data_IF_801592811843
#
_entry.id   IF_801592811843
#
_cell.length_a   1.000
_cell.length_b   1.000
_cell.length_c   1.000
_cell.angle_alpha   90.00
_cell.angle_beta   90.00
_cell.angle_gamma   90.00
#
_symmetry.space_group_name_H-M   'P 1'
#
loop_
_entity.id
_entity.type
_entity.pdbx_description
1 polymer ?
#
# COMPACT_ATOMS: atom_id res chain seq x y z
N UNK A 1 1.77 3.22 -25.20
CA UNK A 1 2.37 3.57 -23.58
C UNK A 1 2.60 2.02 -23.14
N UNK A 2 3.42 1.76 -22.48
CA UNK A 2 3.75 0.71 -22.23
C UNK A 2 3.09 0.50 -20.81
N UNK A 3 1.62 -0.60 -20.58
CA UNK A 3 1.30 -0.63 -19.14
C UNK A 3 1.63 -0.87 -17.95
N UNK A 4 1.31 0.28 -16.93
CA UNK A 4 2.05 -0.52 -15.83
C UNK A 4 2.28 -1.55 -15.31
N UNK A 5 3.59 -2.10 -14.97
CA UNK A 5 3.93 -3.79 -14.53
C UNK A 5 3.47 -3.95 -13.21
N UNK A 6 2.31 -3.92 -13.11
CA UNK A 6 1.76 -4.62 -11.77
C UNK A 6 2.79 -5.41 -10.96
N UNK A 7 2.78 -4.77 -9.94
CA UNK A 7 4.45 -5.25 -8.53
C UNK A 7 3.78 -7.04 -8.50
N UNK A 8 4.60 -7.74 -8.34
CA UNK A 8 4.61 -9.10 -7.43
C UNK A 8 4.48 -8.63 -5.95
N UNK A 9 3.80 -10.22 -5.02
CA UNK A 9 3.94 -10.03 -3.89
C UNK A 9 5.17 -10.57 -3.68
N UNK A 10 5.86 -9.47 -2.79
CA UNK A 10 7.54 -9.56 -2.26
C UNK A 10 7.63 -11.11 -1.45
N UNK A 11 6.36 -11.77 -0.39
CA UNK A 11 6.13 -13.19 0.46
C UNK A 11 6.44 -13.96 -0.76
N UNK A 12 5.30 -14.29 -1.60
CA UNK A 12 4.92 -15.43 -2.69
C UNK A 12 5.12 -15.43 -4.23
N UNK A 13 5.64 -14.16 -4.22
CA UNK A 13 5.36 -13.93 -6.01
C UNK A 13 4.79 -13.41 -6.47
N UNK A 14 3.12 -13.86 -6.10
CA UNK A 14 2.10 -13.53 -6.67
C UNK A 14 1.63 -12.40 -7.47
N UNK A 15 1.41 -12.32 -8.34
CA UNK A 15 1.13 -11.21 -9.51
C UNK A 15 -0.38 -10.29 -8.99
N UNK A 16 -0.76 -9.72 -8.83
CA UNK A 16 -2.00 -8.98 -9.18
C UNK A 16 -2.69 -8.88 -10.44
N UNK A 17 -3.49 -9.34 -10.89
CA UNK A 17 -4.13 -9.66 -12.35
C UNK A 17 -4.95 -8.06 -12.99
N UNK A 18 -5.11 -7.32 -11.98
CA UNK A 18 -6.02 -6.01 -12.39
C UNK A 18 -5.72 -5.05 -11.51
N UNK A 19 -6.18 -3.36 -11.67
CA UNK A 19 -6.00 -3.00 -10.85
C UNK A 19 -6.74 -2.94 -9.72
N UNK A 20 -7.89 -3.40 -9.52
CA UNK A 20 -8.99 -3.35 -8.89
C UNK A 20 -8.26 -4.69 -7.93
N UNK A 21 -8.23 -5.70 -8.45
CA UNK A 21 -7.13 -6.72 -7.67
C UNK A 21 -6.33 -6.33 -6.95
N UNK A 22 -5.25 -5.20 -6.78
CA UNK A 22 -4.41 -4.31 -6.61
C UNK A 22 -4.70 -3.64 -5.19
N UNK A 23 -5.89 -2.95 -5.29
CA UNK A 23 -6.31 -1.82 -4.48
C UNK A 23 -6.60 -3.18 -2.89
N UNK A 24 -6.76 -4.17 -2.86
CA UNK A 24 -6.86 -4.93 -1.58
C UNK A 24 -5.51 -5.19 -1.34
N UNK A 25 -4.63 -4.81 -1.48
CA UNK A 25 -2.78 -5.52 -1.19
C UNK A 25 -2.20 -4.39 -0.61
N UNK A 26 -1.66 -4.35 0.44
CA UNK A 26 -0.98 -3.70 1.30
C UNK A 26 0.21 -3.38 0.95
N UNK A 27 0.89 -2.24 1.30
CA UNK A 27 2.74 -1.66 0.93
C UNK A 27 3.30 -1.48 2.11
N UNK A 28 4.49 -1.88 2.29
CA UNK A 28 5.26 -1.29 3.16
C UNK A 28 5.90 0.15 2.56
N UNK A 29 5.91 0.94 3.36
CA UNK A 29 6.66 2.44 2.93
C UNK A 29 8.08 2.64 4.15
N UNK A 30 8.62 2.55 3.50
CA UNK A 30 9.74 3.23 4.56
C UNK A 30 10.50 4.57 3.38
N UNK A 31 10.66 5.98 4.45
CA UNK A 31 11.61 7.40 3.94
C UNK A 31 10.01 7.77 2.60
N UNK A 32 8.90 7.62 2.43
CA UNK A 32 8.06 7.75 1.35
C UNK A 32 7.79 6.88 0.20
N UNK A 33 8.96 5.65 0.52
CA UNK A 33 9.23 4.80 -0.74
C UNK A 33 8.28 3.40 -0.20
N UNK A 34 7.47 2.90 -1.23
CA UNK A 34 7.62 1.76 -1.50
C UNK A 34 8.85 0.50 -1.36
N UNK A 35 8.72 -0.52 0.16
CA UNK A 35 9.99 -1.08 -0.28
C UNK A 35 9.27 -2.46 -0.74
N UNK A 36 8.19 -2.59 -0.43
CA UNK A 36 7.33 -4.13 0.07
C UNK A 36 5.88 -4.21 -0.88
N UNK A 37 5.34 -5.45 -1.51
CA UNK A 37 4.03 -5.26 -1.74
C UNK A 37 3.78 -6.74 -1.51
N UNK A 38 2.54 -6.78 -0.58
CA UNK A 38 2.20 -8.23 -0.20
C UNK A 38 0.36 -8.02 -0.49
N UNK A 39 0.46 -9.50 -0.78
CA UNK A 39 -1.00 -10.25 -1.44
C UNK A 39 -1.92 -10.46 0.19
N UNK A 40 -2.94 -9.94 0.10
CA UNK A 40 -4.08 -10.63 0.89
C UNK A 40 -3.44 -11.38 2.00
N UNK A 41 -3.72 -12.74 0.87
CA UNK A 41 -3.12 -14.08 1.58
C UNK A 41 -1.95 -14.40 2.52
N UNK A 42 -1.01 -13.24 2.53
CA UNK A 42 -0.04 -13.70 2.78
C UNK A 42 0.26 -12.51 4.16
N UNK A 43 -0.49 -11.39 3.78
CA UNK A 43 -0.90 -10.51 4.86
C UNK A 43 -0.97 -11.48 6.67
N UNK A 44 -0.29 -10.87 7.77
CA UNK A 44 -0.85 -11.41 9.03
C UNK A 44 -1.82 -10.79 9.32
N UNK A 45 -2.48 -11.03 10.64
CA UNK A 45 -3.80 -9.90 11.41
C UNK A 45 -3.13 -9.09 11.72
N UNK A 46 -1.97 -8.65 12.18
CA UNK A 46 -1.80 -7.81 12.83
C UNK A 46 -1.82 -6.77 11.70
N UNK A 47 -0.37 -6.92 10.34
CA UNK A 47 -0.77 -6.01 9.09
C UNK A 47 -2.02 -5.76 9.00
N UNK A 48 -3.08 -7.02 8.61
CA UNK A 48 -4.49 -5.99 8.06
C UNK A 48 -4.98 -4.86 9.29
N UNK A 49 -5.09 -5.20 10.50
CA UNK A 49 -5.35 -4.22 11.70
C UNK A 49 -4.71 -3.11 11.24
N UNK A 50 -3.38 -2.92 11.27
CA UNK A 50 -2.84 -1.52 11.08
C UNK A 50 -3.28 -1.02 9.80
N UNK A 51 -3.24 -1.53 9.00
CA UNK A 51 -4.31 -1.28 7.85
C UNK A 51 -5.17 -0.32 7.73
N UNK A 52 -6.62 -1.49 8.30
CA UNK A 52 -7.24 -0.76 8.69
C UNK A 52 -7.44 0.31 9.92
N UNK A 53 -6.57 0.59 10.31
CA UNK A 53 -6.38 1.81 10.74
C UNK A 53 -5.82 2.76 10.34
N UNK A 54 -5.27 2.62 9.63
CA UNK A 54 -4.15 3.56 8.64
C UNK A 54 -5.24 4.05 7.45
N UNK A 55 -6.36 3.44 6.88
CA UNK A 55 -7.50 3.81 6.31
C UNK A 55 -8.11 4.11 6.38
N UNK A 56 -8.64 4.27 8.01
CA UNK A 56 -9.35 5.09 8.70
C UNK A 56 -8.63 6.61 8.85
N UNK A 57 -7.37 6.72 9.35
CA UNK A 57 -7.37 7.69 10.21
C UNK A 57 -5.93 8.66 9.40
N UNK A 58 -5.50 8.32 7.93
CA UNK A 58 -4.56 8.88 7.03
C UNK A 58 -4.89 9.33 5.78
N UNK A 59 -4.83 10.02 5.02
CA UNK A 59 -4.79 10.78 3.65
C UNK A 59 -3.75 10.46 3.68
N UNK A 60 -3.37 10.05 2.21
CA UNK A 60 -1.93 9.59 1.30
C UNK A 60 -1.89 10.40 0.02
N UNK A 61 -0.87 11.28 -0.21
CA UNK A 61 -0.63 11.20 -1.54
C UNK A 61 0.82 11.33 -2.12
N UNK A 62 1.12 11.94 -3.26
CA UNK A 62 2.11 11.46 -3.69
C UNK A 62 2.97 13.62 -3.83
N UNK A 63 4.20 13.38 -3.20
CA UNK A 63 5.17 14.80 -3.09
C UNK A 63 6.42 14.75 -3.72
N UNK A 64 6.84 14.92 -4.94
CA UNK A 64 8.05 15.04 -5.39
C UNK A 64 8.45 13.37 -5.64
N UNK A 65 7.53 12.50 -5.95
CA UNK A 65 7.69 11.42 -6.56
C UNK A 65 8.25 10.31 -5.06
N UNK A 66 7.91 10.68 -3.64
CA UNK A 66 7.52 10.28 -2.43
C UNK A 66 6.25 10.26 -1.99
N UNK A 67 5.69 8.98 -1.10
CA UNK A 67 4.52 9.09 -0.38
C UNK A 67 4.33 9.62 0.44
N UNK A 68 3.07 10.75 1.07
CA UNK A 68 3.35 11.09 1.69
C UNK A 68 2.18 10.78 2.89
N UNK A 69 1.87 10.35 4.06
CA UNK A 69 0.49 10.75 4.78
C UNK A 69 0.43 11.65 5.63
N UNK A 70 -0.85 12.12 5.79
CA UNK A 70 -1.14 12.85 6.70
C UNK A 70 -2.53 12.71 7.09
N UNK A 71 -2.45 12.72 8.85
CA UNK A 71 -4.03 12.04 9.63
C UNK A 71 -4.92 12.81 9.01
N UNK A 72 -6.07 12.14 9.04
CA UNK A 72 -7.50 12.47 8.76
C UNK A 72 -7.86 13.44 9.55
N UNK A 73 -7.47 13.52 10.72
CA UNK A 73 -8.28 13.70 11.69
C UNK A 73 -7.28 14.57 12.36
N UNK A 74 -6.70 15.92 12.61
CA UNK A 74 -6.16 16.08 13.46
C UNK A 74 -5.28 17.47 12.50
N UNK A 75 -5.82 18.39 12.07
CA UNK A 75 -4.92 19.75 11.49
C UNK A 75 -4.91 20.23 12.47
N UNK A 76 -3.45 20.42 13.80
CA UNK A 76 -3.02 21.64 14.12
C UNK A 76 -1.90 22.15 13.23
#
# INVERSE_FOLDING_TARGET
>A
MSKPKLRRCNRCGRRARSMAAAEEWNVTVSLGVITEVICPDCQTPLENLEAAINEATMDYGVLGGRLIGRPKAGGV
#
